data_IF_833282608019
#
_entry.id   IF_833282608019
#
_cell.length_a   1.000
_cell.length_b   1.000
_cell.length_c   1.000
_cell.angle_alpha   90.00
_cell.angle_beta   90.00
_cell.angle_gamma   90.00
#
_symmetry.space_group_name_H-M   'P 1'
#
loop_
_entity.id
_entity.type
_entity.pdbx_description
1 polymer ?
#
# COMPACT_ATOMS: atom_id res chain seq x y z
N UNK A 1 5.54 0.14 -1.83
CA UNK A 1 6.27 0.70 -2.43
C UNK A 1 6.84 0.99 -3.62
N UNK A 2 7.78 2.04 -4.44
CA UNK A 2 8.07 2.32 -5.35
C UNK A 2 10.06 1.17 -5.47
N UNK A 3 10.11 1.41 -4.18
CA UNK A 3 11.93 0.71 -4.04
C UNK A 3 11.78 -0.21 -3.44
N UNK A 4 12.74 -0.72 -3.58
CA UNK A 4 12.95 -2.29 -2.32
C UNK A 4 13.66 -1.81 -0.88
N UNK A 5 13.11 -2.41 0.15
CA UNK A 5 13.84 -2.26 1.41
C UNK A 5 15.67 -2.47 1.16
N UNK A 6 16.07 -2.84 0.46
CA UNK A 6 17.54 -3.11 0.16
C UNK A 6 18.19 -1.27 -0.13
N UNK A 7 17.15 -0.83 -1.05
CA UNK A 7 17.36 0.98 -1.26
C UNK A 7 17.66 1.46 -0.32
N UNK A 8 16.79 1.28 1.26
CA UNK A 8 17.10 2.35 2.21
C UNK A 8 18.25 3.04 2.63
N UNK A 9 19.75 2.23 2.31
CA UNK A 9 21.14 2.29 3.37
C UNK A 9 21.47 2.66 2.42
N UNK A 10 21.58 3.32 0.80
CA UNK A 10 21.68 3.37 -0.28
C UNK A 10 21.23 5.51 -0.53
N UNK A 11 19.96 5.64 0.04
CA UNK A 11 19.64 7.15 0.16
C UNK A 11 20.24 7.46 0.76
N UNK A 12 21.06 9.24 0.42
CA UNK A 12 21.42 9.90 0.83
C UNK A 12 20.71 11.21 1.69
N UNK A 13 19.30 11.02 1.34
CA UNK A 13 18.25 11.33 1.63
C UNK A 13 17.10 11.10 2.56
N UNK A 14 16.52 10.75 3.09
CA UNK A 14 15.52 10.11 4.24
C UNK A 14 14.54 10.91 4.41
N UNK A 15 13.09 11.26 3.83
CA UNK A 15 12.46 11.88 4.16
C UNK A 15 11.26 10.91 4.88
N UNK A 16 11.03 11.06 6.09
CA UNK A 16 10.21 10.13 6.55
C UNK A 16 8.65 11.18 7.43
N UNK A 17 7.35 10.97 7.03
CA UNK A 17 6.18 11.35 7.47
C UNK A 17 5.08 10.51 7.84
N UNK A 18 4.85 11.25 8.64
CA UNK A 18 3.57 10.20 8.94
C UNK A 18 3.61 8.61 9.88
N UNK A 19 4.92 8.43 9.77
CA UNK A 19 5.22 6.87 10.45
C UNK A 19 6.13 6.82 11.53
N UNK A 20 6.05 6.14 12.33
CA UNK A 20 7.01 5.80 13.83
C UNK A 20 7.43 4.51 12.99
N UNK A 21 8.08 4.40 12.61
CA UNK A 21 8.79 3.25 11.45
C UNK A 21 9.29 2.10 12.38
N UNK A 22 10.27 2.95 13.99
CA UNK A 22 11.15 1.80 14.49
C UNK A 22 10.24 0.87 15.58
N UNK A 23 8.81 1.71 15.39
CA UNK A 23 8.11 0.53 16.34
C UNK A 23 7.18 -0.02 15.54
N UNK A 24 6.94 0.47 14.36
CA UNK A 24 5.72 -0.27 13.44
C UNK A 24 6.46 -1.43 12.38
N UNK A 25 7.87 -0.60 12.32
CA UNK A 25 8.66 -1.93 10.99
C UNK A 25 9.88 -1.85 11.13
N UNK A 26 10.26 -2.64 12.76
CA UNK A 26 11.59 -2.87 13.32
C UNK A 26 12.94 -2.98 12.11
N UNK A 27 12.96 -3.67 11.46
CA UNK A 27 13.50 -4.22 10.39
C UNK A 27 13.63 -2.99 9.69
N UNK A 28 12.99 -2.47 8.83
CA UNK A 28 13.38 -1.22 8.45
C UNK A 28 13.57 0.07 8.75
N UNK A 29 13.64 0.28 10.26
CA UNK A 29 13.99 1.23 11.13
C UNK A 29 15.37 1.16 11.25
N UNK A 30 15.73 -0.21 11.46
CA UNK A 30 17.76 -0.72 12.10
C UNK A 30 18.07 -0.53 10.16
N UNK A 31 17.16 -0.17 9.57
CA UNK A 31 18.17 0.07 7.99
C UNK A 31 17.72 1.73 7.82
N UNK A 32 17.40 2.25 8.57
CA UNK A 32 16.88 3.68 8.45
C UNK A 32 18.14 4.29 9.32
N UNK A 33 18.66 3.42 10.55
CA UNK A 33 19.61 3.96 11.28
C UNK A 33 20.84 3.62 10.96
N UNK A 34 21.32 2.14 10.23
CA UNK A 34 22.52 2.50 9.62
C UNK A 34 22.73 3.52 8.44
N UNK A 35 21.63 3.73 7.65
CA UNK A 35 21.55 4.59 6.39
C UNK A 35 22.13 6.15 7.19
N UNK A 36 21.46 6.38 8.33
CA UNK A 36 22.09 8.01 8.84
C UNK A 36 23.01 7.60 9.61
N UNK A 37 23.42 6.78 10.46
CA UNK A 37 24.14 6.88 11.45
C UNK A 37 25.66 6.33 11.16
N UNK A 38 25.57 5.20 10.35
CA UNK A 38 27.02 4.53 9.56
C UNK A 38 26.95 4.96 8.38
N UNK A 39 25.86 5.45 7.49
CA UNK A 39 26.56 5.89 5.99
C UNK A 39 26.09 7.35 5.61
N UNK A 40 25.82 7.95 6.94
CA UNK A 40 25.75 9.99 6.87
C UNK A 40 25.01 10.38 6.18
N UNK A 41 23.71 9.28 6.28
CA UNK A 41 22.30 9.90 5.52
C UNK A 41 21.82 10.76 6.16
N UNK A 42 20.84 11.66 5.43
CA UNK A 42 20.20 13.23 6.36
C UNK A 42 18.58 12.52 6.33
N UNK A 43 18.48 12.75 7.50
CA UNK A 43 17.02 12.37 7.78
C UNK A 43 16.27 13.76 7.92
N UNK A 44 15.46 13.89 7.06
CA UNK A 44 14.10 14.65 7.51
C UNK A 44 13.09 13.87 7.99
N UNK A 45 12.57 14.05 9.06
CA UNK A 45 11.69 13.41 10.27
C UNK A 45 10.20 14.46 10.01
N UNK A 46 9.20 14.55 9.30
CA UNK A 46 7.99 14.94 9.35
C UNK A 46 6.90 14.19 10.38
N UNK A 47 6.54 14.50 11.64
CA UNK A 47 5.69 13.96 12.57
C UNK A 47 5.80 15.19 13.84
N UNK A 48 4.20 15.45 14.43
CA UNK A 48 3.94 15.77 15.22
C UNK A 48 4.96 15.19 16.73
N UNK A 49 4.96 14.22 16.88
CA UNK A 49 5.09 13.92 17.85
C UNK A 49 7.35 13.40 17.88
N UNK A 50 7.51 13.42 19.17
CA UNK A 50 9.10 12.94 18.98
C UNK A 50 8.93 10.97 19.20
N UNK A 51 8.97 10.64 18.24
CA UNK A 51 9.87 8.96 18.17
C UNK A 51 10.79 8.98 17.96
N UNK A 52 10.74 7.89 18.23
CA UNK A 52 12.78 7.38 18.10
C UNK A 52 13.62 7.88 17.50
N UNK A 53 13.20 8.01 16.24
CA UNK A 53 14.18 8.44 15.41
C UNK A 53 14.35 10.35 14.86
N UNK A 54 13.52 10.87 15.67
CA UNK A 54 13.77 12.40 16.42
C UNK A 54 15.15 12.41 16.55
N UNK A 55 15.72 11.54 17.56
CA UNK A 55 17.07 11.55 17.93
C UNK A 55 17.97 11.60 17.13
N UNK A 56 17.98 11.14 16.17
CA UNK A 56 19.10 10.70 14.99
C UNK A 56 18.57 11.78 14.12
N UNK A 57 17.34 12.12 13.61
CA UNK A 57 16.87 13.53 12.43
C UNK A 57 17.62 14.44 12.22
N UNK A 58 18.13 14.83 11.19
CA UNK A 58 19.19 15.97 10.87
C UNK A 58 18.24 17.59 10.95
N UNK A 59 16.85 16.76 10.53
CA UNK A 59 15.52 18.11 10.91
C UNK A 59 14.21 17.37 11.25
N UNK A 60 13.66 17.70 12.45
CA UNK A 60 12.55 16.83 13.09
C UNK A 60 11.51 18.43 12.65
N UNK A 61 11.01 18.09 12.02
CA UNK A 61 9.46 18.81 11.76
C UNK A 61 8.13 18.40 12.02
N UNK A 62 7.57 19.34 13.12
CA UNK A 62 6.63 19.32 14.01
C UNK A 62 5.51 19.96 13.28
N UNK A 63 4.81 19.41 12.10
CA UNK A 63 3.03 20.29 11.68
C UNK A 63 2.33 19.91 12.56
N UNK A 64 1.52 20.91 12.84
CA UNK A 64 -0.47 20.47 13.43
C UNK A 64 -0.84 19.22 12.22
N UNK A 65 -1.40 18.56 12.89
CA UNK A 65 -1.62 17.14 12.76
C UNK A 65 -3.21 17.45 11.33
N UNK A 66 -3.01 17.33 10.09
CA UNK A 66 -4.25 17.18 9.00
C UNK A 66 -4.08 18.60 8.15
N UNK A 67 -2.80 19.17 8.18
CA UNK A 67 -1.75 20.10 7.45
C UNK A 67 -0.63 19.82 6.69
N UNK A 68 -0.92 18.49 6.34
CA UNK A 68 0.18 17.83 5.40
C UNK A 68 0.53 18.62 4.19
N UNK A 69 -0.75 18.76 3.41
CA UNK A 69 -0.46 19.42 1.75
C UNK A 69 0.29 20.45 2.45
N UNK A 70 -0.31 21.36 3.27
CA UNK A 70 0.73 22.95 3.20
C UNK A 70 1.65 22.62 3.39
N UNK A 71 2.30 21.58 4.16
CA UNK A 71 3.95 21.83 3.90
C UNK A 71 4.44 21.00 3.15
N UNK A 72 4.58 20.03 2.19
CA UNK A 72 4.40 19.38 1.12
C UNK A 72 4.73 20.26 0.17
N UNK A 73 3.49 21.21 -0.37
CA UNK A 73 3.69 22.03 -0.92
C UNK A 73 4.50 23.80 -0.84
N UNK A 74 4.38 24.03 0.56
CA UNK A 74 5.56 24.83 1.17
C UNK A 74 7.02 24.37 0.80
N UNK A 75 7.13 22.85 0.55
CA UNK A 75 8.74 22.50 0.51
C UNK A 75 8.67 22.95 -1.34
N UNK A 76 7.73 22.00 -2.50
CA UNK A 76 7.69 22.69 -3.61
C UNK A 76 7.73 24.07 -3.93
N UNK A 77 7.13 24.77 -3.00
CA UNK A 77 6.95 26.07 -3.26
C UNK A 77 8.63 26.55 -3.41
N UNK A 78 9.29 26.44 -2.71
CA UNK A 78 10.58 26.66 -2.44
C UNK A 78 11.85 26.47 -2.85
N UNK A 79 11.59 24.72 -3.86
CA UNK A 79 12.85 24.31 -4.78
C UNK A 79 12.44 25.04 -5.96
N UNK A 80 11.35 25.40 -6.17
CA UNK A 80 10.86 25.91 -7.70
C UNK A 80 11.60 27.56 -7.58
N UNK A 81 11.13 28.51 -6.18
CA UNK A 81 12.02 29.40 -6.15
C UNK A 81 13.05 30.08 -6.38
N UNK A 82 14.35 28.24 -6.03
CA UNK A 82 15.13 28.16 -5.53
C UNK A 82 15.90 27.90 -7.48
N UNK A 83 15.13 27.30 -7.80
CA UNK A 83 15.63 26.46 -9.37
C UNK A 83 16.16 25.17 -8.83
N UNK A 84 15.59 24.43 -7.66
CA UNK A 84 16.32 23.11 -7.32
C UNK A 84 15.88 22.42 -8.10
N UNK A 85 15.02 22.08 -8.77
CA UNK A 85 13.96 21.36 -9.72
C UNK A 85 14.58 20.64 -10.22
N UNK A 86 14.67 19.32 -10.74
CA UNK A 86 15.05 18.52 -11.87
C UNK A 86 14.25 19.04 -13.21
N UNK A 87 14.94 19.56 -14.01
CA UNK A 87 13.77 20.12 -15.05
C UNK A 87 13.88 19.34 -16.44
N UNK A 88 15.17 18.85 -16.56
CA UNK A 88 15.16 17.63 -17.47
C UNK A 88 14.19 15.93 -17.00
N UNK A 89 14.25 15.97 -15.82
CA UNK A 89 12.99 14.82 -15.55
C UNK A 89 11.74 15.41 -15.74
N UNK A 90 11.52 16.44 -15.64
CA UNK A 90 9.99 17.47 -15.43
C UNK A 90 9.73 17.04 -16.79
N UNK A 91 10.46 17.57 -17.63
CA UNK A 91 10.33 18.03 -18.96
C UNK A 91 10.25 16.88 -19.94
N UNK A 92 10.96 15.46 -19.67
CA UNK A 92 10.93 14.45 -20.23
C UNK A 92 10.31 13.18 -19.96
N UNK A 93 9.71 12.89 -18.24
CA UNK A 93 8.96 12.12 -17.80
C UNK A 93 7.69 12.49 -17.43
N UNK A 94 6.93 13.93 -17.16
CA UNK A 94 5.87 14.24 -16.56
C UNK A 94 5.29 14.86 -17.62
N UNK A 95 3.86 15.27 -16.69
CA UNK A 95 2.65 16.23 -17.53
C UNK A 95 1.96 16.97 -16.33
N UNK A 96 1.65 18.42 -16.99
CA UNK A 96 0.69 18.95 -15.55
C UNK A 96 1.63 19.62 -14.95
N UNK A 97 2.74 20.24 -15.00
CA UNK A 97 3.90 20.81 -14.07
C UNK A 97 3.30 22.20 -14.27
N UNK A 98 3.20 23.10 -14.87
CA UNK A 98 2.88 24.43 -15.32
C UNK A 98 1.66 24.73 -14.26
N UNK A 99 0.16 23.71 -13.96
CA UNK A 99 -1.10 23.43 -13.33
C UNK A 99 -0.42 23.51 -11.91
N UNK A 100 0.20 22.67 -11.76
CA UNK A 100 0.67 22.36 -10.48
C UNK A 100 1.49 23.67 -9.84
N UNK A 101 2.93 23.94 -10.46
CA UNK A 101 3.28 25.37 -10.51
C UNK A 101 2.63 26.58 -10.10
N UNK A 102 1.80 26.83 -10.81
CA UNK A 102 0.56 27.39 -10.29
C UNK A 102 0.13 27.30 -9.02
N UNK A 103 -0.45 26.04 -8.54
CA UNK A 103 -0.74 26.01 -7.68
C UNK A 103 -0.28 26.02 -6.24
N UNK A 104 1.12 25.65 -6.09
CA UNK A 104 2.09 25.92 -5.19
C UNK A 104 2.61 27.47 -4.84
N UNK A 105 2.07 28.01 -5.46
CA UNK A 105 3.20 29.26 -5.70
C UNK A 105 2.40 30.28 -4.87
N UNK A 106 1.13 29.88 -4.35
CA UNK A 106 0.86 30.40 -3.17
C UNK A 106 0.68 30.19 -1.46
N UNK A 107 1.85 29.29 -1.69
CA UNK A 107 2.32 28.14 -0.31
C UNK A 107 3.76 28.77 0.08
N UNK A 108 3.89 29.93 0.44
CA UNK A 108 5.08 30.92 0.80
C UNK A 108 5.68 29.86 2.29
N UNK A 109 6.59 29.83 2.75
CA UNK A 109 6.95 29.66 3.76
C UNK A 109 6.41 30.44 5.13
N UNK A 110 5.97 31.68 4.74
CA UNK A 110 5.55 32.49 6.11
C UNK A 110 3.78 31.88 6.06
N UNK A 111 3.09 31.86 4.97
CA UNK A 111 1.75 31.12 5.24
C UNK A 111 1.87 29.64 5.68
N UNK A 112 3.34 28.71 5.36
CA UNK A 112 3.18 27.47 5.47
C UNK A 112 3.45 27.26 6.87
N UNK A 113 4.32 28.32 7.63
CA UNK A 113 4.31 28.19 8.99
C UNK A 113 3.03 28.66 9.96
N UNK A 114 2.19 29.43 9.48
CA UNK A 114 0.83 29.98 10.00
C UNK A 114 -0.41 29.07 10.61
N UNK A 115 -0.09 28.06 8.93
CA UNK A 115 -1.10 26.99 9.08
C UNK A 115 -0.59 25.72 9.72
N UNK A 116 0.79 25.49 9.73
CA UNK A 116 1.16 24.02 9.92
C UNK A 116 2.13 24.22 11.23
N UNK A 117 2.30 25.52 11.79
CA UNK A 117 3.59 25.63 12.76
C UNK A 117 5.17 25.08 12.67
N UNK A 118 5.29 25.00 11.43
CA UNK A 118 6.63 24.34 11.11
C UNK A 118 7.38 25.76 10.81
N UNK A 119 8.22 25.97 11.03
CA UNK A 119 9.43 27.16 11.22
C UNK A 119 9.68 27.69 9.61
N UNK A 120 9.30 28.70 9.28
CA UNK A 120 9.74 28.85 7.82
C UNK A 120 11.33 28.81 7.19
N UNK A 121 12.00 28.51 8.08
CA UNK A 121 13.94 28.71 8.35
C UNK A 121 13.97 26.80 7.89
N UNK A 122 13.27 26.55 9.08
CA UNK A 122 13.44 25.09 9.01
C UNK A 122 12.03 24.03 7.88
N UNK A 123 10.92 24.89 7.41
CA UNK A 123 10.75 24.53 6.00
C UNK A 123 11.95 24.68 4.81
N UNK A 124 12.31 26.01 4.99
CA UNK A 124 13.30 26.29 3.73
C UNK A 124 14.51 24.98 3.49
N UNK A 125 14.95 24.71 4.83
CA UNK A 125 16.39 23.94 5.26
C UNK A 125 15.75 22.84 4.90
N UNK A 126 14.90 22.13 5.03
CA UNK A 126 14.48 20.77 4.76
C UNK A 126 14.19 20.69 3.03
N UNK A 127 13.66 21.69 2.40
CA UNK A 127 13.29 21.89 1.17
C UNK A 127 15.12 21.60 0.38
N UNK A 128 15.93 22.70 0.08
CA UNK A 128 17.01 22.46 -0.35
C UNK A 128 17.78 20.77 0.48
N UNK A 129 17.77 20.67 1.32
CA UNK A 129 18.20 19.38 1.93
C UNK A 129 17.85 18.04 1.15
N UNK A 130 16.08 18.31 1.11
CA UNK A 130 15.45 16.72 0.16
C UNK A 130 15.53 16.92 -1.44
N UNK A 131 15.69 18.17 -1.83
CA UNK A 131 15.99 18.53 -3.57
C UNK A 131 17.41 18.08 -3.68
N UNK A 132 18.42 18.15 -2.72
CA UNK A 132 20.06 18.24 -3.09
C UNK A 132 20.54 16.48 -3.59
N UNK A 133 20.77 16.10 -2.49
CA UNK A 133 21.09 14.73 -3.01
C UNK A 133 19.88 13.77 -3.19
N UNK A 134 19.98 12.44 -3.82
CA UNK A 134 19.53 11.78 -3.73
C UNK A 134 18.88 10.89 -2.57
N UNK A 135 17.09 11.41 -2.74
CA UNK A 135 16.09 11.54 -1.92
C UNK A 135 15.10 9.90 -1.80
N UNK A 136 14.40 9.50 -1.12
CA UNK A 136 13.42 8.62 -0.57
C UNK A 136 12.25 9.23 0.01
N UNK A 137 11.01 9.27 -0.02
CA UNK A 137 9.98 9.69 0.66
C UNK A 137 9.70 7.67 1.19
N UNK A 138 9.11 7.92 2.73
CA UNK A 138 8.45 7.05 3.65
C UNK A 138 7.55 7.40 4.42
N UNK A 139 6.33 6.44 3.97
CA UNK A 139 5.38 7.29 4.58
C UNK A 139 4.12 5.90 4.90
N UNK A 140 3.27 6.22 5.70
CA UNK A 140 2.52 5.81 6.32
C UNK A 140 1.16 6.48 6.26
N UNK A 141 0.38 5.97 7.41
CA UNK A 141 -0.92 5.99 8.25
C UNK A 141 -1.03 7.46 8.33
N UNK A 142 0.13 8.15 8.92
CA UNK A 142 -0.46 9.60 9.32
C UNK A 142 -0.13 10.25 8.03
N UNK A 143 0.12 9.92 6.60
CA UNK A 143 -0.82 10.64 5.66
C UNK A 143 -1.95 10.13 5.07
N UNK A 144 -2.12 9.33 5.06
CA UNK A 144 -3.26 8.04 4.44
C UNK A 144 -4.89 8.25 5.33
N UNK A 145 -4.78 8.25 6.69
CA UNK A 145 -5.99 8.26 7.50
C UNK A 145 -6.16 9.59 7.93
N UNK A 146 -6.32 10.68 7.07
CA UNK A 146 -6.79 12.27 6.70
C UNK A 146 -8.10 12.29 5.67
N UNK A 147 -8.85 13.12 5.79
CA UNK A 147 -9.63 13.55 4.97
C UNK A 147 -9.45 13.75 4.08
N UNK A 148 -7.87 14.01 3.47
CA UNK A 148 -7.27 14.50 2.27
C UNK A 148 -6.25 13.54 2.01
N UNK A 149 -6.51 12.60 2.73
CA UNK A 149 -5.22 10.70 2.57
C UNK A 149 -4.94 10.94 1.14
N UNK A 150 -5.49 11.04 0.16
CA UNK A 150 -5.22 11.18 -1.45
C UNK A 150 -4.29 11.96 -2.06
N UNK A 151 -5.08 13.07 -1.69
CA UNK A 151 -4.12 14.28 -1.82
C UNK A 151 -3.04 14.59 -1.35
N UNK A 152 -3.04 14.09 0.32
CA UNK A 152 -1.17 14.44 0.51
C UNK A 152 -0.65 13.35 -0.02
N UNK A 153 -0.55 12.18 -0.87
CA UNK A 153 -0.09 10.99 -1.09
C UNK A 153 0.15 11.56 -2.50
N UNK A 154 -0.90 12.50 -3.39
CA UNK A 154 -0.51 13.21 -4.67
C UNK A 154 0.66 14.42 -4.43
N UNK A 155 0.71 14.59 -3.46
CA UNK A 155 1.57 15.53 -3.22
C UNK A 155 3.04 15.46 -2.95
N UNK A 156 2.98 14.56 -2.31
CA UNK A 156 4.15 13.79 -2.08
C UNK A 156 4.62 13.02 -3.03
N UNK A 157 4.32 12.51 -4.02
CA UNK A 157 4.07 12.22 -5.60
C UNK A 157 4.64 13.59 -6.45
N UNK A 158 4.55 14.64 -6.45
CA UNK A 158 4.55 15.68 -6.85
C UNK A 158 6.00 16.38 -6.34
N UNK A 159 6.32 16.33 -4.84
CA UNK A 159 7.18 16.51 -4.69
C UNK A 159 8.41 15.70 -5.19
N UNK A 160 8.43 14.22 -4.74
CA UNK A 160 9.07 13.33 -5.41
C UNK A 160 9.15 13.46 -6.93
N UNK A 161 8.69 13.89 -7.98
CA UNK A 161 8.62 13.94 -9.40
C UNK A 161 9.36 15.54 -9.77
N UNK A 162 9.05 16.50 -8.43
CA UNK A 162 9.92 17.99 -9.31
C UNK A 162 11.34 17.63 -8.89
N UNK A 163 11.60 17.06 -7.85
CA UNK A 163 13.64 16.57 -7.49
C UNK A 163 13.72 15.43 -8.19
N UNK A 164 12.70 14.49 -9.12
CA UNK A 164 13.51 13.40 -10.23
C UNK A 164 13.94 12.26 -9.12
N UNK A 165 13.21 12.34 -8.24
CA UNK A 165 13.81 11.21 -7.76
C UNK A 165 12.77 9.96 -7.69
N UNK A 166 12.27 9.70 -8.69
CA UNK A 166 11.31 8.51 -9.00
C UNK A 166 11.98 7.68 -9.97
N UNK A 167 11.93 6.67 -9.99
CA UNK A 167 12.26 5.70 -11.24
C UNK A 167 14.00 5.81 -11.45
N UNK A 168 14.30 5.49 -9.80
CA UNK A 168 16.31 5.46 -9.76
C UNK A 168 16.18 4.81 -8.22
N UNK A 169 17.68 4.27 -8.69
CA UNK A 169 17.98 2.91 -6.91
C UNK A 169 18.07 4.41 -6.15
N UNK A 170 17.99 4.29 -4.44
CA UNK A 170 17.73 5.20 -3.52
C UNK A 170 16.88 6.14 -3.65
N UNK A 171 15.90 5.68 -4.06
CA UNK A 171 14.83 6.97 -4.62
C UNK A 171 13.15 6.78 -4.11
N UNK A 172 12.58 7.43 -4.65
CA UNK A 172 11.06 6.89 -4.88
C UNK A 172 10.51 6.92 -3.78
N UNK A 173 8.98 6.66 -4.16
CA UNK A 173 7.84 6.86 -2.48
C UNK A 173 7.96 5.31 -2.12
N UNK A 174 7.74 5.57 -0.86
CA UNK A 174 8.00 4.59 -0.40
C UNK A 174 6.60 4.20 0.89
N UNK A 175 5.37 4.09 0.86
CA UNK A 175 4.41 3.63 1.45
C UNK A 175 4.85 2.44 2.01
N UNK A 176 5.46 2.54 3.88
CA UNK A 176 5.39 1.80 4.34
C UNK A 176 3.70 0.63 5.15
N UNK A 177 3.85 -0.13 4.21
CA UNK A 177 2.63 -1.24 4.60
C UNK A 177 2.25 -2.05 5.70
N UNK A 178 1.07 -1.99 6.80
CA UNK A 178 1.44 -2.67 7.89
C UNK A 178 1.22 -4.28 7.90
N UNK A 179 0.05 -4.77 7.03
CA UNK A 179 -0.21 -5.81 7.67
C UNK A 179 0.96 -6.30 6.72
N UNK A 180 1.09 -8.07 7.25
CA UNK A 180 2.06 -8.81 6.40
C UNK A 180 1.89 -9.09 4.75
N UNK A 181 0.50 -9.09 4.35
CA UNK A 181 0.39 -9.53 3.05
C UNK A 181 -1.05 -8.51 2.52
N UNK A 182 -0.43 -7.24 2.52
CA UNK A 182 -1.98 -6.26 2.42
C UNK A 182 -1.15 -6.17 0.96
N UNK A 183 -0.12 -6.19 1.01
CA UNK A 183 0.49 -5.40 -0.86
C UNK A 183 -0.24 -7.19 -1.59
N UNK A 184 0.04 -8.68 -1.16
CA UNK A 184 -0.51 -9.68 -1.70
C UNK A 184 -2.66 -9.39 -1.49
N UNK A 185 -2.96 -9.28 -0.77
CA UNK A 185 -4.20 -9.28 -0.72
C UNK A 185 -4.71 -8.33 -2.33
N UNK A 186 -3.81 -7.05 -2.06
CA UNK A 186 -4.64 -6.13 -2.97
C UNK A 186 -4.59 -6.78 -4.74
N UNK A 187 -2.64 -7.20 -4.42
CA UNK A 187 -2.91 -7.81 -5.90
C UNK A 187 -3.28 -9.08 -6.05
N UNK A 188 -4.05 -9.84 -5.38
CA UNK A 188 -4.73 -10.71 -5.79
C UNK A 188 -6.52 -10.68 -6.12
N UNK A 189 -6.84 -8.86 -6.07
CA UNK A 189 -7.95 -8.36 -6.66
C UNK A 189 -8.71 -8.40 -5.12
N UNK A 190 -8.18 -8.46 -3.91
CA UNK A 190 -9.53 -7.85 -2.46
C UNK A 190 -9.61 -6.67 -2.51
N UNK A 191 -9.98 -6.38 -3.38
CA UNK A 191 -10.58 -4.97 -3.69
C UNK A 191 -11.85 -4.52 -4.86
N UNK A 192 -12.47 -3.92 -4.44
CA UNK A 192 -13.92 -4.50 -5.18
C UNK A 192 -13.92 -3.78 -7.04
N UNK A 193 -12.63 -2.95 -6.87
CA UNK A 193 -12.88 -2.16 -8.28
C UNK A 193 -11.84 -3.41 -9.46
N UNK A 194 -11.03 -3.88 -9.13
CA UNK A 194 -10.43 -4.86 -10.04
C UNK A 194 -10.29 -6.50 -9.71
N UNK A 195 -9.51 -6.82 -10.49
CA UNK A 195 -9.24 -8.39 -10.88
C UNK A 195 -7.82 -8.12 -10.39
N UNK A 196 -7.03 -9.71 -9.73
CA UNK A 196 -5.67 -9.82 -9.95
C UNK A 196 -4.80 -8.96 -10.86
N UNK A 197 -3.71 -8.42 -10.30
CA UNK A 197 -2.81 -7.45 -10.93
C UNK A 197 -3.53 -6.18 -11.30
N UNK A 198 -4.31 -5.73 -10.51
CA UNK A 198 -4.93 -4.54 -10.59
C UNK A 198 -5.51 -4.19 -11.97
N UNK A 199 -6.06 -5.39 -12.50
CA UNK A 199 -6.47 -5.30 -13.47
C UNK A 199 -8.20 -5.00 -13.62
N UNK A 200 -8.23 -3.34 -14.32
CA UNK A 200 -10.20 -3.25 -13.76
C UNK A 200 -11.20 -3.67 -14.47
N UNK A 201 -12.22 -4.26 -13.35
CA UNK A 201 -13.33 -4.74 -13.16
C UNK A 201 -13.72 -4.33 -15.01
N UNK A 202 -14.00 -2.89 -15.00
CA UNK A 202 -14.76 -1.75 -15.92
C UNK A 202 -13.65 -2.40 -17.41
N UNK A 203 -13.04 -2.78 -17.47
CA UNK A 203 -12.57 -3.08 -18.63
C UNK A 203 -12.89 -4.25 -19.53
N UNK A 204 -13.55 -4.23 -20.35
CA UNK A 204 -14.22 -5.94 -21.09
C UNK A 204 -13.29 -6.93 -21.81
N UNK A 205 -11.96 -6.25 -22.23
CA UNK A 205 -11.06 -7.66 -22.29
C UNK A 205 -10.93 -8.36 -21.38
N UNK A 206 -10.49 -7.62 -20.10
CA UNK A 206 -10.23 -8.21 -19.10
C UNK A 206 -11.71 -9.01 -18.20
N UNK A 207 -12.64 -8.70 -18.49
CA UNK A 207 -13.73 -9.21 -17.85
C UNK A 207 -13.56 -10.44 -18.66
N UNK A 208 -13.71 -10.63 -20.28
CA UNK A 208 -13.39 -11.93 -21.13
C UNK A 208 -12.43 -12.64 -20.79
N UNK A 209 -11.61 -12.41 -20.46
CA UNK A 209 -10.28 -13.07 -20.07
C UNK A 209 -10.50 -13.81 -18.32
N UNK A 210 -11.17 -13.03 -17.43
CA UNK A 210 -11.50 -13.50 -16.29
C UNK A 210 -12.58 -15.03 -16.09
N UNK A 211 -13.70 -14.32 -17.73
CA UNK A 211 -14.26 -15.67 -17.51
C UNK A 211 -14.15 -16.42 -18.50
N UNK A 212 -13.52 -16.48 -19.14
CA UNK A 212 -12.67 -17.71 -20.25
C UNK A 212 -11.79 -18.65 -18.94
N UNK A 213 -10.81 -18.18 -18.46
CA UNK A 213 -10.11 -18.38 -17.39
C UNK A 213 -10.62 -19.33 -16.35
N UNK A 214 -11.89 -19.02 -15.99
CA UNK A 214 -12.97 -19.62 -14.68
C UNK A 214 -14.24 -20.18 -15.15
N UNK A 215 -14.31 -20.41 -16.71
CA UNK A 215 -15.18 -20.98 -17.32
C UNK A 215 -16.60 -20.72 -16.39
N UNK A 216 -16.75 -19.28 -16.71
CA UNK A 216 -17.77 -18.61 -16.18
C UNK A 216 -18.67 -17.82 -17.29
N UNK A 217 -19.72 -17.24 -16.92
CA UNK A 217 -20.14 -15.96 -17.98
C UNK A 217 -20.92 -14.96 -17.12
N UNK A 218 -21.19 -13.72 -17.49
CA UNK A 218 -21.48 -12.62 -16.86
C UNK A 218 -20.99 -11.80 -15.62
N UNK A 219 -19.59 -12.32 -15.58
CA UNK A 219 -18.96 -11.34 -14.32
C UNK A 219 -19.30 -9.64 -14.89
N UNK A 220 -19.67 -9.04 -13.71
CA UNK A 220 -20.14 -7.53 -13.34
C UNK A 220 -19.04 -7.18 -13.66
N UNK A 221 -19.38 -6.00 -14.53
CA UNK A 221 -18.21 -4.54 -15.26
C UNK A 221 -18.37 -3.60 -14.21
N UNK A 222 -19.18 -3.91 -12.91
CA UNK A 222 -18.97 -2.70 -11.69
C UNK A 222 -18.42 -2.69 -10.87
N UNK A 223 -17.74 -2.10 -9.97
CA UNK A 223 -16.77 -2.09 -9.28
C UNK A 223 -18.24 -2.42 -7.61
N UNK A 224 -17.63 -3.05 -7.22
CA UNK A 224 -18.35 -3.72 -5.71
C UNK A 224 -18.21 -2.35 -5.13
N UNK A 225 -19.05 -2.94 -3.61
CA UNK A 225 -18.61 -1.69 -2.23
C UNK A 225 -17.63 -1.78 -1.72
N UNK A 226 -17.20 -0.77 -1.41
CA UNK A 226 -16.12 -0.36 -0.10
C UNK A 226 -16.41 -0.61 1.00
N UNK A 227 -15.48 -1.00 2.12
CA UNK A 227 -15.78 -1.10 3.56
C UNK A 227 -16.91 -0.18 4.21
N UNK A 228 -16.96 0.98 3.81
CA UNK A 228 -17.43 1.92 4.51
C UNK A 228 -18.96 1.74 3.56
N UNK A 229 -18.99 1.63 2.87
CA UNK A 229 -19.99 1.28 1.68
C UNK A 229 -21.21 0.47 2.27
N UNK A 230 -20.49 -0.89 3.08
CA UNK A 230 -20.98 -2.26 3.20
C UNK A 230 -21.93 -1.96 4.21
N UNK A 231 -21.30 -1.27 5.16
CA UNK A 231 -21.86 -1.36 6.95
C UNK A 231 -23.39 -0.42 6.28
N UNK A 232 -23.33 0.60 5.64
CA UNK A 232 -24.79 1.85 5.24
C UNK A 232 -25.68 1.11 4.41
N UNK A 233 -25.17 0.38 3.22
CA UNK A 233 -26.34 -1.38 2.65
C UNK A 233 -26.43 -2.15 3.72
N UNK A 234 -25.53 -2.78 4.46
CA UNK A 234 -26.13 -3.28 5.41
C UNK A 234 -27.75 -3.08 5.89
N UNK A 235 -27.50 -1.95 6.83
CA UNK A 235 -28.28 -1.17 7.74
C UNK A 235 -29.68 -0.62 6.79
N UNK A 236 -29.37 -0.75 5.30
CA UNK A 236 -30.44 -0.08 4.76
C UNK A 236 -30.74 -1.84 3.28
N UNK A 237 -30.86 -2.90 4.67
CA UNK A 237 -30.70 -4.01 3.57
C UNK A 237 -30.79 -4.25 2.37
N UNK A 238 -29.89 -3.57 1.78
CA UNK A 238 -29.63 -3.69 0.71
C UNK A 238 -28.36 -5.00 0.54
N UNK A 239 -27.75 -5.32 1.54
CA UNK A 239 -26.69 -6.37 1.84
C UNK A 239 -27.72 -7.62 3.02
N UNK A 240 -27.64 -8.46 2.96
CA UNK A 240 -28.12 -9.43 3.23
C UNK A 240 -27.18 -10.64 4.20
N UNK A 241 -25.98 -11.07 3.57
CA UNK A 241 -25.35 -11.60 4.10
C UNK A 241 -24.04 -11.43 3.95
N UNK A 242 -22.93 -11.00 4.80
CA UNK A 242 -21.42 -11.18 4.97
C UNK A 242 -21.06 -11.99 5.18
N UNK A 243 -20.02 -12.79 4.49
CA UNK A 243 -18.57 -13.22 4.73
C UNK A 243 -17.45 -12.45 5.15
N UNK A 244 -16.82 -12.30 6.63
CA UNK A 244 -15.55 -12.00 6.85
C UNK A 244 -14.22 -13.26 7.43
N UNK A 245 -13.56 -12.69 6.70
CA UNK A 245 -12.15 -13.50 6.38
C UNK A 245 -11.04 -13.17 7.13
N UNK A 246 -10.43 -13.12 8.17
CA UNK A 246 -9.43 -13.03 9.17
C UNK A 246 -9.05 -11.89 9.57
N UNK A 247 -10.56 -10.96 9.67
CA UNK A 247 -10.47 -9.47 10.27
C UNK A 247 -11.74 -9.62 11.83
N UNK A 248 -11.58 -8.59 11.99
CA UNK A 248 -12.34 -7.99 12.91
C UNK A 248 -12.31 -6.58 13.19
N UNK A 249 -13.96 -6.30 12.25
CA UNK A 249 -13.86 -5.04 12.23
C UNK A 249 -14.36 -4.21 13.49
N UNK A 250 -15.08 -4.87 14.29
CA UNK A 250 -15.61 -4.56 15.42
C UNK A 250 -14.53 -3.96 16.58
N UNK A 251 -13.13 -4.16 16.05
CA UNK A 251 -12.24 -3.55 16.94
C UNK A 251 -11.28 -2.54 16.12
N UNK A 252 -10.99 -2.85 15.17
CA UNK A 252 -10.19 -2.13 14.20
C UNK A 252 -10.97 -0.91 13.20
N UNK A 253 -12.24 -1.11 13.27
CA UNK A 253 -12.94 -0.15 12.14
C UNK A 253 -13.43 1.28 13.25
N UNK A 254 -13.67 2.33 12.18
CA UNK A 254 -13.84 3.62 13.20
C UNK A 254 -15.50 3.40 13.46
N UNK A 255 -15.99 3.90 14.42
CA UNK A 255 -17.41 4.03 15.18
C UNK A 255 -18.33 2.54 15.00
N UNK A 256 -17.22 1.88 15.96
CA UNK A 256 -17.45 0.14 16.58
C UNK A 256 -19.27 0.49 16.98
N UNK A 257 -19.33 1.31 17.08
CA UNK A 257 -21.53 1.24 17.57
C UNK A 257 -22.50 1.31 16.59
N UNK A 258 -21.64 2.49 15.50
CA UNK A 258 -22.71 1.87 13.89
C UNK A 258 -22.00 0.34 13.39
N UNK A 259 -20.96 0.26 13.72
CA UNK A 259 -20.37 -1.04 12.64
C UNK A 259 -21.18 -2.55 13.38
N UNK A 260 -21.59 -2.33 14.39
CA UNK A 260 -22.23 -3.57 15.03
C UNK A 260 -23.67 -3.58 15.10
N UNK A 261 -24.30 -2.03 14.92
CA UNK A 261 -25.67 -2.41 14.63
C UNK A 261 -25.68 -2.74 12.92
N UNK A 262 -24.75 -2.46 12.34
CA UNK A 262 -24.77 -2.86 10.58
C UNK A 262 -24.48 -4.45 10.40
N UNK A 263 -23.79 -5.23 11.51
CA UNK A 263 -23.71 -6.06 11.47
C UNK A 263 -24.97 -7.03 12.18
N UNK A 264 -24.90 -6.75 12.86
CA UNK A 264 -26.25 -7.05 13.52
C UNK A 264 -27.54 -7.25 12.57
N UNK A 265 -27.88 -6.17 12.01
CA UNK A 265 -28.25 -6.23 10.84
C UNK A 265 -28.68 -6.98 9.80
N UNK A 266 -27.58 -7.59 10.05
CA UNK A 266 -27.67 -8.68 8.34
C UNK A 266 -28.29 -10.14 8.66
N UNK A 267 -29.07 -10.57 7.20
CA UNK A 267 -29.86 -11.63 7.50
C UNK A 267 -28.90 -13.03 7.72
N UNK A 268 -27.78 -13.15 7.27
CA UNK A 268 -26.85 -13.87 7.51
C UNK A 268 -25.17 -13.29 7.78
N UNK A 269 -24.14 -13.88 8.62
CA UNK A 269 -22.96 -13.59 9.26
C UNK A 269 -21.92 -14.58 9.14
N UNK A 270 -21.18 -14.84 8.27
CA UNK A 270 -19.68 -16.25 8.40
C UNK A 270 -18.84 -14.77 8.72
N UNK A 271 -17.85 -15.34 9.55
CA UNK A 271 -17.09 -15.60 9.90
C UNK A 271 -15.87 -16.19 10.03
N UNK A 272 -14.74 -16.30 9.92
CA UNK A 272 -14.24 -17.28 9.29
C UNK A 272 -12.67 -16.75 10.32
N UNK A 273 -12.01 -17.06 11.46
CA UNK A 273 -10.83 -16.69 11.85
C UNK A 273 -10.22 -17.52 13.05
N UNK A 274 -9.20 -17.46 13.06
CA UNK A 274 -8.52 -18.06 14.33
C UNK A 274 -8.55 -18.36 15.86
N UNK A 275 -9.14 -17.29 16.14
CA UNK A 275 -10.34 -16.85 17.59
C UNK A 275 -11.54 -16.49 17.45
N UNK A 276 -12.42 -16.77 18.32
CA UNK A 276 -13.49 -16.31 18.96
C UNK A 276 -13.63 -14.65 18.91
N UNK A 277 -13.47 -13.73 17.82
CA UNK A 277 -13.47 -12.67 18.38
C UNK A 277 -14.50 -11.64 18.24
N UNK A 278 -14.55 -10.30 18.59
CA UNK A 278 -15.82 -9.30 19.05
C UNK A 278 -16.20 -9.45 17.77
N UNK A 279 -15.72 -9.52 16.23
CA UNK A 279 -16.70 -9.94 15.19
C UNK A 279 -17.34 -11.19 15.16
N UNK A 280 -16.44 -12.30 15.13
CA UNK A 280 -17.08 -13.60 15.30
C UNK A 280 -18.18 -14.19 16.26
N UNK A 281 -18.34 -13.00 17.48
CA UNK A 281 -19.35 -13.24 18.57
C UNK A 281 -20.94 -12.50 18.03
N UNK A 282 -20.80 -11.90 17.19
CA UNK A 282 -21.99 -11.46 16.12
C UNK A 282 -22.56 -12.51 15.17
N UNK A 283 -21.31 -13.66 14.89
CA UNK A 283 -21.64 -14.03 13.48
C UNK A 283 -22.59 -15.40 14.14
N UNK A 284 -23.35 -15.69 12.48
CA UNK A 284 -24.33 -16.93 12.79
C UNK A 284 -23.05 -18.08 12.72
N UNK A 285 -22.66 -18.20 12.08
CA UNK A 285 -21.61 -19.27 12.07
C UNK A 285 -20.05 -18.84 11.46
N UNK A 286 -19.49 -19.35 12.79
CA UNK A 286 -18.01 -19.21 12.78
C UNK A 286 -17.37 -20.49 12.22
N UNK A 287 -16.34 -20.52 11.53
CA UNK A 287 -15.33 -21.28 10.32
C UNK A 287 -14.09 -21.01 11.04
N UNK A 288 -13.66 -22.26 11.88
CA UNK A 288 -11.97 -22.23 12.18
C UNK A 288 -10.96 -22.08 11.31
N UNK A 289 -10.05 -21.09 11.06
CA UNK A 289 -9.08 -21.14 9.88
C UNK A 289 -8.04 -21.71 10.68
N UNK A 290 -6.77 -21.68 9.76
CA UNK A 290 -5.26 -22.54 10.35
C UNK A 290 -4.75 -21.38 10.42
N UNK A 291 -3.46 -20.76 11.14
CA UNK A 291 -2.32 -20.03 11.51
C UNK A 291 -1.52 -20.16 10.49
N UNK A 292 -0.93 -18.87 10.18
CA UNK A 292 0.33 -19.19 9.20
C UNK A 292 1.42 -20.34 9.25
N UNK A 293 1.66 -21.01 11.18
CA UNK A 293 2.42 -22.00 10.99
C UNK A 293 1.55 -23.25 10.61
N UNK A 294 0.40 -23.18 10.36
CA UNK A 294 -0.44 -24.40 9.79
C UNK A 294 -0.59 -25.00 8.85
N UNK A 295 -0.74 -23.66 8.09
CA UNK A 295 -0.65 -24.01 6.39
C UNK A 295 0.76 -23.28 5.61
N UNK A 296 0.80 -23.67 4.19
CA UNK A 296 1.65 -23.03 3.06
C UNK A 296 0.91 -22.20 2.29
N UNK A 297 2.07 -21.56 1.70
CA UNK A 297 1.31 -20.17 0.58
C UNK A 297 2.26 -19.29 0.38
N UNK A 298 2.11 -18.29 -0.06
CA UNK A 298 2.84 -16.61 0.07
C UNK A 298 2.38 -15.73 0.87
N UNK A 299 3.61 -15.16 1.13
CA UNK A 299 3.13 -13.50 1.50
C UNK A 299 3.92 -12.23 0.28
N UNK A 300 3.38 -11.74 0.23
CA UNK A 300 3.55 -10.41 -0.86
C UNK A 300 3.67 -9.36 0.41
N UNK A 301 5.30 -9.24 0.53
CA UNK A 301 5.58 -7.82 1.88
C UNK A 301 5.13 -6.92 1.50
N UNK A 302 5.99 -5.72 2.07
CA UNK A 302 5.86 -3.68 1.80
C UNK A 302 6.29 -3.35 0.39
N UNK A 303 7.73 -4.29 -0.02
CA UNK A 303 8.44 -3.94 -1.09
C UNK A 303 7.87 -4.96 -2.23
N UNK A 304 7.13 -5.00 -2.42
CA UNK A 304 6.08 -6.26 -3.43
C UNK A 304 6.84 -7.55 -3.71
N UNK A 305 7.64 -7.87 -2.46
CA UNK A 305 8.54 -9.30 -2.39
C UNK A 305 7.48 -10.45 -2.39
N UNK A 306 7.15 -11.14 -3.32
CA UNK A 306 6.23 -12.70 -3.26
C UNK A 306 7.13 -13.71 -2.49
N UNK A 307 6.91 -14.03 -1.17
CA UNK A 307 8.11 -14.76 -0.36
C UNK A 307 7.39 -16.40 0.21
N UNK A 308 7.63 -17.33 0.28
CA UNK A 308 6.92 -18.45 0.26
C UNK A 308 6.72 -18.90 2.26
N UNK A 309 5.86 -19.41 2.36
CA UNK A 309 5.33 -19.69 3.42
C UNK A 309 5.39 -21.25 3.78
N UNK A 310 5.64 -21.93 4.88
CA UNK A 310 5.67 -22.93 4.67
C UNK A 310 5.37 -23.61 5.96
N UNK A 311 4.16 -24.78 5.86
CA UNK A 311 4.05 -25.80 6.92
C UNK A 311 4.85 -26.04 7.99
N UNK A 312 4.60 -25.43 9.62
CA UNK A 312 5.89 -26.01 10.40
C UNK A 312 5.18 -26.55 11.55
N UNK A 313 3.62 -26.84 11.97
CA UNK A 313 2.68 -27.81 12.81
C UNK A 313 1.53 -28.16 11.39
N UNK A 314 0.99 -29.36 12.10
CA UNK A 314 -0.77 -29.57 11.49
C UNK A 314 -1.49 -28.35 11.76
N UNK A 315 -2.46 -28.48 11.37
CA UNK A 315 -4.10 -27.67 12.25
C UNK A 315 -4.41 -28.22 13.05
N UNK A 316 -4.71 -27.22 14.16
CA UNK A 316 -5.30 -28.20 15.12
C UNK A 316 -6.84 -28.91 14.45
N UNK A 317 -7.14 -30.02 15.32
CA UNK A 317 -8.27 -30.57 14.97
C UNK A 317 -9.87 -29.91 15.07
N UNK A 318 -10.25 -29.78 13.50
CA UNK A 318 -11.21 -29.20 12.84
C UNK A 318 -11.14 -27.85 12.41
N UNK A 319 -10.09 -27.09 12.59
CA UNK A 319 -9.37 -25.93 11.86
C UNK A 319 -9.03 -26.70 10.20
N UNK A 320 -8.76 -25.82 8.90
CA UNK A 320 -8.16 -25.88 8.17
C UNK A 320 -7.56 -24.93 7.50
N UNK A 321 -6.98 -24.84 6.54
CA UNK A 321 -6.33 -23.46 5.82
C UNK A 321 -7.48 -23.20 5.10
N UNK A 322 -7.38 -21.96 4.91
CA UNK A 322 -8.59 -20.84 4.52
C UNK A 322 -9.12 -21.22 3.25
N UNK A 323 -8.04 -21.57 2.67
CA UNK A 323 -8.44 -21.36 1.04
C UNK A 323 -9.41 -23.18 0.68
N UNK A 324 -9.23 -24.00 1.64
CA UNK A 324 -9.74 -25.18 1.88
C UNK A 324 -11.12 -24.93 2.13
N UNK A 325 -11.38 -24.20 3.16
CA UNK A 325 -12.60 -23.72 3.63
C UNK A 325 -13.20 -23.30 2.12
N UNK A 326 -12.96 -22.69 1.40
CA UNK A 326 -13.47 -21.82 0.38
C UNK A 326 -13.42 -22.76 -0.58
N UNK A 327 -13.01 -23.11 -0.78
CA UNK A 327 -12.84 -24.82 -2.06
C UNK A 327 -14.31 -25.81 -1.88
N UNK A 328 -14.25 -26.18 -0.74
CA UNK A 328 -15.52 -26.77 0.27
C UNK A 328 -16.60 -26.32 0.15
N UNK A 329 -16.71 -24.84 0.22
CA UNK A 329 -18.32 -23.87 -0.27
C UNK A 329 -18.57 -23.60 -1.47
N UNK A 330 -16.94 -23.37 -2.26
CA UNK A 330 -17.62 -23.31 -3.95
C UNK A 330 -18.17 -24.65 -4.06
N UNK A 331 -17.33 -25.70 -3.90
CA UNK A 331 -17.81 -27.15 -4.09
C UNK A 331 -19.60 -27.18 -3.89
N UNK A 332 -19.65 -26.97 -2.79
CA UNK A 332 -21.40 -27.04 -2.21
C UNK A 332 -22.12 -26.06 -3.04
N UNK A 333 -21.59 -24.86 -3.56
CA UNK A 333 -22.66 -24.06 -4.56
C UNK A 333 -22.28 -24.38 -5.77
N UNK A 334 -21.73 -25.55 -5.98
CA UNK A 334 -22.29 -26.10 -7.36
C UNK A 334 -21.31 -25.52 -8.01
N UNK A 335 -19.64 -24.86 -7.92
CA UNK A 335 -18.93 -24.66 -8.66
C UNK A 335 -17.66 -25.21 -8.40
N UNK A 336 -17.20 -25.51 -9.91
CA UNK A 336 -16.17 -26.45 -10.19
C UNK A 336 -15.00 -25.95 -9.11
N UNK A 337 -14.36 -26.46 -7.97
CA UNK A 337 -12.79 -25.54 -8.00
C UNK A 337 -11.84 -26.69 -7.35
N UNK A 338 -11.33 -27.38 -8.40
CA UNK A 338 -10.49 -28.65 -8.10
C UNK A 338 -8.80 -27.98 -7.68
N UNK A 339 -8.59 -27.82 -6.78
CA UNK A 339 -7.24 -27.32 -5.96
C UNK A 339 -6.78 -28.55 -4.76
N UNK A 340 -5.65 -28.86 -5.35
CA UNK A 340 -4.79 -29.57 -4.29
C UNK A 340 -4.24 -29.04 -3.19
N UNK A 341 -3.56 -28.17 -3.12
CA UNK A 341 -2.68 -27.03 -2.71
C UNK A 341 -2.45 -25.66 -3.14
N UNK A 342 -2.05 -25.16 -2.17
CA UNK A 342 -1.98 -23.87 -2.34
C UNK A 342 -0.82 -23.61 -3.91
N UNK A 343 0.29 -24.25 -4.35
CA UNK A 343 0.95 -24.23 -5.22
C UNK A 343 0.09 -24.47 -6.81
N UNK A 344 -1.36 -25.09 -6.53
CA UNK A 344 -1.76 -25.15 -7.64
C UNK A 344 -2.95 -23.68 -8.19
N UNK A 345 -3.50 -23.08 -6.75
CA UNK A 345 -4.22 -22.00 -7.06
C UNK A 345 -3.02 -20.85 -7.79
N UNK A 346 -1.87 -21.24 -6.81
CA UNK A 346 -0.70 -19.95 -7.85
C UNK A 346 -0.38 -20.40 -9.13
N UNK A 347 -0.41 -21.68 -9.25
CA UNK A 347 -0.26 -21.64 -11.00
C UNK A 347 -1.13 -21.07 -11.95
N UNK A 348 -2.47 -20.96 -11.29
CA UNK A 348 -3.48 -20.40 -11.87
C UNK A 348 -2.79 -18.55 -11.76
N UNK A 349 -3.08 -18.44 -10.74
CA UNK A 349 -2.61 -17.28 -10.20
C UNK A 349 -1.96 -16.35 -11.43
N UNK A 350 -0.72 -17.29 -12.07
CA UNK A 350 0.16 -17.06 -12.72
C UNK A 350 -0.16 -16.71 -14.28
N UNK A 351 -0.95 -17.66 -14.52
CA UNK A 351 -1.63 -17.36 -15.94
C UNK A 351 -2.41 -16.18 -15.98
N UNK A 352 -2.77 -15.57 -14.69
CA UNK A 352 -4.12 -14.81 -15.21
C UNK A 352 -3.67 -13.44 -14.48
N UNK A 353 -2.28 -13.35 -13.84
CA UNK A 353 -2.12 -11.99 -13.32
C UNK A 353 -0.30 -11.94 -14.36
N UNK A 354 -0.42 -11.15 -14.72
CA UNK A 354 1.12 -10.99 -16.50
C UNK A 354 2.14 -10.81 -15.28
N UNK A 355 1.82 -10.11 -14.02
CA UNK A 355 3.13 -9.23 -13.08
C UNK A 355 3.55 -10.25 -12.28
N UNK A 356 3.12 -11.56 -11.67
CA UNK A 356 3.09 -12.56 -11.35
C UNK A 356 3.68 -14.05 -12.25
N UNK A 357 3.61 -14.04 -13.79
CA UNK A 357 3.94 -15.01 -14.66
C UNK A 357 5.17 -15.64 -14.72
N UNK A 358 6.27 -15.16 -14.16
CA UNK A 358 7.47 -15.63 -13.66
C UNK A 358 7.69 -16.32 -12.78
N UNK A 359 6.89 -15.59 -11.51
CA UNK A 359 7.57 -16.18 -9.95
C UNK A 359 6.94 -17.72 -10.26
N UNK A 360 7.51 -18.65 -10.11
CA UNK A 360 7.05 -19.91 -9.08
C UNK A 360 7.94 -20.28 -8.29
N UNK A 361 7.15 -21.70 -7.43
CA UNK A 361 7.36 -21.69 -6.36
C UNK A 361 8.49 -22.02 -6.31
N UNK A 362 9.30 -22.88 -7.05
CA UNK A 362 11.16 -23.09 -7.09
C UNK A 362 11.67 -21.66 -7.38
N UNK A 363 11.36 -20.73 -7.64
CA UNK A 363 12.30 -19.78 -7.64
C UNK A 363 12.02 -18.64 -6.41
N UNK A 364 10.82 -18.56 -6.01
CA UNK A 364 10.83 -18.23 -4.28
C UNK A 364 11.37 -19.29 -3.15
N UNK A 365 12.14 -20.12 -3.48
CA UNK A 365 12.16 -21.25 -2.22
C UNK A 365 13.07 -20.50 -1.31
N UNK A 366 13.89 -19.27 -1.54
CA UNK A 366 14.47 -19.05 0.02
C UNK A 366 14.08 -17.54 0.07
N UNK A 367 14.34 -17.00 -0.86
CA UNK A 367 14.36 -15.09 -0.88
C UNK A 367 13.33 -14.64 -0.76
N UNK A 368 12.65 -14.73 -2.13
CA UNK A 368 11.55 -14.67 -2.69
C UNK A 368 11.82 -13.58 -3.57
N UNK A 369 10.94 -12.97 -4.55
CA UNK A 369 10.75 -12.28 -6.09
C UNK A 369 10.22 -10.70 -5.72
N UNK A 370 10.44 -9.36 -6.06
CA UNK A 370 9.86 -8.36 -6.69
C UNK A 370 8.73 -8.51 -7.26
N UNK A 371 7.26 -8.49 -7.74
CA UNK A 371 6.80 -8.27 -8.85
C UNK A 371 7.19 -6.22 -9.47
N UNK A 372 7.21 -6.47 -10.92
CA UNK A 372 6.60 -7.93 -11.71
C UNK A 372 7.86 -8.64 -11.75
N UNK A 373 7.50 -9.36 -12.12
CA UNK A 373 8.05 -10.87 -13.16
C UNK A 373 7.83 -11.55 -13.98
N UNK A 374 7.43 -10.57 -15.07
CA UNK A 374 6.85 -11.04 -16.25
C UNK A 374 7.00 -12.58 -17.03
N UNK A 375 8.13 -12.95 -16.99
CA UNK A 375 8.61 -14.07 -17.21
C UNK A 375 9.41 -15.17 -16.29
N UNK A 376 9.78 -16.25 -16.40
CA UNK A 376 10.93 -17.60 -15.46
C UNK A 376 12.16 -16.88 -15.48
N UNK A 377 12.59 -16.15 -16.41
CA UNK A 377 14.00 -15.29 -16.53
C UNK A 377 14.18 -14.15 -15.77
N UNK A 378 12.83 -13.35 -16.12
CA UNK A 378 13.06 -11.63 -15.48
C UNK A 378 13.37 -11.86 -13.66
N UNK A 379 14.70 -11.19 -13.16
CA UNK A 379 14.89 -11.32 -11.96
C UNK A 379 14.47 -10.77 -11.11
N UNK A 380 12.75 -9.97 -11.27
CA UNK A 380 11.88 -9.44 -10.73
C UNK A 380 11.96 -7.80 -10.53
N UNK A 381 11.60 -7.26 -10.02
CA UNK A 381 12.04 -5.51 -10.12
C UNK A 381 12.27 -4.75 -8.66
N UNK A 382 13.41 -4.34 -8.55
CA UNK A 382 13.46 -3.96 -7.13
C UNK A 382 12.99 -2.40 -7.40
N UNK A 383 13.31 -2.03 -7.99
CA UNK A 383 12.71 -0.59 -8.38
C UNK A 383 11.72 -0.41 -9.62
N UNK A 384 10.84 0.18 -9.20
CA UNK A 384 9.51 0.67 -10.34
C UNK A 384 9.81 1.63 -11.25
N UNK A 385 9.68 1.86 -12.44
CA UNK A 385 9.48 2.77 -13.21
C UNK A 385 10.72 3.51 -13.49
N UNK A 386 12.32 2.36 -13.28
CA UNK A 386 13.36 2.64 -14.38
C UNK A 386 12.73 3.30 -16.17
N UNK A 387 12.30 2.40 -16.39
CA UNK A 387 12.08 3.00 -18.09
C UNK A 387 10.59 4.03 -18.58
N UNK A 388 10.21 4.36 -17.76
CA UNK A 388 9.05 5.12 -17.51
C UNK A 388 8.10 4.89 -16.42
N UNK A 389 7.08 5.89 -16.37
CA UNK A 389 5.64 5.54 -15.68
C UNK A 389 4.57 4.44 -16.12
N UNK A 390 4.11 3.68 -15.49
CA UNK A 390 3.18 2.58 -16.27
C UNK A 390 1.98 3.09 -17.05
N UNK A 391 1.58 4.58 -16.53
CA UNK A 391 0.62 5.45 -17.43
C UNK A 391 1.16 6.60 -18.34
N UNK A 392 2.97 5.72 -18.36
CA UNK A 392 3.49 6.75 -19.75
C UNK A 392 4.05 7.46 -19.18
N UNK A 393 3.63 8.73 -18.40
CA UNK A 393 4.36 10.12 -17.96
C UNK A 393 3.51 10.28 -16.21
N UNK A 394 3.88 10.48 -15.78
CA UNK A 394 4.29 11.02 -14.54
C UNK A 394 3.13 12.44 -14.36
N UNK A 395 1.95 12.60 -13.71
CA UNK A 395 0.80 13.20 -13.29
C UNK A 395 1.03 14.06 -12.52
N UNK A 396 1.63 15.80 -12.69
CA UNK A 396 1.23 16.40 -11.51
C UNK A 396 0.01 16.83 -11.20
N UNK A 397 -0.11 17.23 -10.05
CA UNK A 397 -1.79 17.52 -9.89
C UNK A 397 -1.98 18.42 -9.20
N UNK A 398 -2.42 19.44 -9.10
CA UNK A 398 -2.68 21.21 -8.62
C UNK A 398 -3.47 21.09 -7.52
N UNK A 399 -2.81 20.63 -6.27
CA UNK A 399 -3.35 20.43 -5.00
C UNK A 399 -3.54 22.15 -4.30
N UNK A 400 -4.53 22.28 -3.77
CA UNK A 400 -4.76 23.69 -2.83
C UNK A 400 -5.28 23.10 -1.77
N UNK A 401 -5.08 24.02 -0.50
CA UNK A 401 -5.20 23.68 0.71
C UNK A 401 -6.04 24.37 1.59
#
# INVERSE_FOLDING_TARGET
MTNSIDEIEKNKVLLITGSNTTENHPVIGAAVKRAVLENGAKLILVDPRKIELAEIATLWLRPKPGTDLAWINGMIHVILKENLADTEFIENRTEGFEEMKAAVAEFTPEKVEEITGIPAEDLIRAARIYAGERAAVYYTMGITQHTHGTENVMALANLAMVCGHVGKPGGGLNPLRGQNNVQGACDMGGLPNVFSGYQSVADPAIVAKMEEAWGVKGLSDKPGLTLMEITSAAKEKKIKGLFILGENPVVSDPDTHHLIQALQSLDFLVVQDLFLTETAKLAHVVLPGASFAEKEGTFTNTERRVQRVRQAVSPIPGAKADWEILVELLKRMGVPAEYDSPKAIFEEIRSVTPSYAGITYERINRVGIQWPCPTTDHPGTPVLHLDGFTRGRGKFHPLTY
#
